data_IF_713918154863
#
_entry.id   IF_713918154863
#
_cell.length_a   1.000
_cell.length_b   1.000
_cell.length_c   1.000
_cell.angle_alpha   90.00
_cell.angle_beta   90.00
_cell.angle_gamma   90.00
#
_symmetry.space_group_name_H-M   'P 1'
#
loop_
_entity.id
_entity.type
_entity.pdbx_description
1 polymer ?
#
# COMPACT_ATOMS: atom_id res chain seq x y z
N UNK A 1 6.13 3.33 -29.13
CA UNK A 1 4.81 3.49 -29.05
C UNK A 1 4.38 2.42 -27.11
N UNK A 2 4.96 3.39 -26.42
CA UNK A 2 5.25 2.79 -25.13
C UNK A 2 3.41 2.99 -24.78
N UNK A 3 3.22 2.04 -24.21
CA UNK A 3 2.08 1.41 -23.14
C UNK A 3 2.14 2.29 -22.13
N UNK A 4 1.12 3.11 -22.29
CA UNK A 4 0.71 3.82 -20.60
C UNK A 4 0.34 2.42 -19.67
N UNK A 5 0.55 2.41 -18.45
CA UNK A 5 0.26 1.26 -17.57
C UNK A 5 -1.07 2.54 -16.96
N UNK A 6 -2.29 1.89 -17.18
CA UNK A 6 -3.61 3.22 -16.83
C UNK A 6 -3.66 2.91 -15.15
N UNK A 7 -2.90 3.57 -14.28
CA UNK A 7 -2.90 3.71 -12.82
C UNK A 7 -4.46 4.16 -12.78
N UNK A 8 -5.90 3.57 -12.71
CA UNK A 8 -7.04 3.92 -12.66
C UNK A 8 -7.04 4.08 -11.15
N UNK A 9 -7.63 5.02 -10.26
CA UNK A 9 -7.38 5.02 -9.00
C UNK A 9 -8.85 5.01 -8.41
N UNK A 10 -9.35 3.97 -8.10
CA UNK A 10 -10.56 3.96 -7.37
C UNK A 10 -10.82 4.87 -5.54
N UNK A 11 -10.96 5.65 -5.35
CA UNK A 11 -11.56 5.95 -3.88
C UNK A 11 -12.84 5.50 -3.44
N UNK A 12 -12.83 3.93 -2.81
CA UNK A 12 -14.03 3.58 -2.40
C UNK A 12 -13.88 3.76 -1.11
N UNK A 13 -15.14 4.01 -0.03
CA UNK A 13 -15.14 4.03 1.22
C UNK A 13 -16.96 3.57 1.81
N UNK A 14 -16.18 2.50 2.12
CA UNK A 14 -17.67 1.57 2.46
C UNK A 14 -17.46 1.28 4.20
N UNK A 15 -18.54 1.41 5.07
CA UNK A 15 -18.59 0.95 6.73
C UNK A 15 -20.35 0.65 6.64
N UNK A 16 -19.99 -0.51 6.70
CA UNK A 16 -21.60 -1.70 7.74
C UNK A 16 -21.55 -2.53 7.98
N UNK A 17 -20.33 -3.47 8.19
CA UNK A 17 -20.47 -4.56 9.08
C UNK A 17 -18.88 -4.37 9.72
N UNK A 18 -18.97 -5.36 11.22
CA UNK A 18 -17.99 -5.27 12.50
C UNK A 18 -16.55 -5.60 12.31
N UNK A 19 -16.08 -5.74 10.65
CA UNK A 19 -14.91 -5.59 10.42
C UNK A 19 -13.92 -4.49 11.04
N UNK A 20 -13.00 -4.85 11.20
CA UNK A 20 -12.01 -3.92 11.47
C UNK A 20 -11.09 -3.11 10.81
N UNK A 21 -11.09 -3.39 9.57
CA UNK A 21 -10.80 -3.05 7.73
C UNK A 21 -11.45 -2.16 7.49
N UNK A 22 -10.95 -0.63 6.98
CA UNK A 22 -11.69 0.07 5.84
C UNK A 22 -11.17 -0.25 4.93
N UNK A 23 -11.53 -0.33 3.43
CA UNK A 23 -11.16 0.23 2.18
C UNK A 23 -11.33 1.59 1.97
N UNK A 24 -10.08 2.05 1.72
CA UNK A 24 -9.80 3.50 1.41
C UNK A 24 -9.32 4.09 -0.20
N UNK A 25 -8.85 2.86 -0.72
CA UNK A 25 -7.99 3.45 -2.20
C UNK A 25 -8.07 1.51 -2.74
N UNK A 26 -8.62 1.61 -4.10
CA UNK A 26 -8.47 0.40 -5.14
C UNK A 26 -7.26 1.11 -5.74
N UNK A 27 -5.75 0.31 -6.12
CA UNK A 27 -5.13 0.78 -7.21
C UNK A 27 -5.18 -0.48 -8.46
N UNK A 28 -5.78 -0.43 -9.84
CA UNK A 28 -4.76 -1.40 -10.75
C UNK A 28 -3.52 -0.98 -10.83
N UNK A 29 -2.50 -2.58 -10.74
CA UNK A 29 -1.13 -2.47 -11.18
C UNK A 29 -1.37 -3.97 -12.39
N UNK A 30 -1.81 -3.74 -13.32
CA UNK A 30 -2.00 -4.86 -14.18
C UNK A 30 -3.28 -4.97 -14.44
N UNK A 31 -3.66 -5.58 -15.49
CA UNK A 31 -5.21 -6.48 -16.00
C UNK A 31 -5.62 -7.12 -14.76
N UNK A 32 -4.73 -8.04 -14.00
CA UNK A 32 -4.74 -9.02 -13.50
C UNK A 32 -5.05 -9.06 -11.87
N UNK A 33 -4.28 -7.91 -11.57
CA UNK A 33 -3.33 -7.73 -10.22
C UNK A 33 -3.68 -5.83 -9.99
N UNK A 34 -4.49 -5.82 -8.66
CA UNK A 34 -4.21 -4.64 -7.62
C UNK A 34 -4.48 -5.19 -6.26
N UNK A 35 -3.87 -3.51 -5.91
CA UNK A 35 -3.38 -3.12 -4.52
C UNK A 35 -4.47 -2.63 -3.97
N UNK A 36 -5.16 -3.13 -2.86
CA UNK A 36 -6.12 -2.61 -2.33
C UNK A 36 -5.45 -1.89 -0.51
N UNK A 37 -5.62 -0.31 -0.46
CA UNK A 37 -5.00 0.22 0.90
C UNK A 37 -6.48 0.25 1.62
N UNK A 38 -6.20 0.21 2.87
CA UNK A 38 -7.22 -0.38 3.70
C UNK A 38 -6.41 0.46 5.33
N UNK A 39 -7.58 1.11 6.01
CA UNK A 39 -7.48 1.65 7.07
C UNK A 39 -7.64 0.64 8.35
N UNK A 40 -7.08 0.17 9.19
CA UNK A 40 -7.94 -0.18 10.42
C UNK A 40 -8.57 0.91 11.23
N UNK A 41 -9.60 0.51 11.81
CA UNK A 41 -10.54 1.28 12.04
C UNK A 41 -10.31 1.24 13.58
N UNK A 42 -9.20 0.21 14.54
CA UNK A 42 -9.01 0.33 15.67
C UNK A 42 -7.66 0.56 15.77
N UNK A 43 -6.85 1.42 14.58
CA UNK A 43 -5.54 1.22 15.37
C UNK A 43 -4.75 1.78 13.90
N UNK A 44 -3.99 2.90 14.36
CA UNK A 44 -3.45 3.77 13.05
C UNK A 44 -2.32 3.66 12.61
N UNK A 45 -2.55 2.11 11.92
CA UNK A 45 -1.27 1.22 11.22
C UNK A 45 -2.43 1.10 10.04
N UNK A 46 -2.00 1.15 8.82
CA UNK A 46 -2.27 1.11 7.26
C UNK A 46 -1.71 -0.48 6.75
N UNK A 47 -3.19 -1.22 6.03
CA UNK A 47 -3.09 -2.23 5.84
C UNK A 47 -2.82 -2.04 4.54
N UNK A 48 -1.95 -2.63 3.67
CA UNK A 48 -2.13 -2.85 2.25
C UNK A 48 -1.93 -4.53 1.78
N UNK A 49 -3.03 -4.95 0.80
CA UNK A 49 -3.34 -6.18 0.36
C UNK A 49 -2.90 -6.02 -1.02
N UNK A 50 -2.03 -7.33 -1.72
CA UNK A 50 -1.83 -7.47 -2.71
C UNK A 50 -2.98 -8.57 -3.29
N UNK A 51 -3.99 -8.43 -4.38
CA UNK A 51 -4.78 -8.75 -5.17
C UNK A 51 -4.50 -9.69 -6.20
N UNK A 52 -5.01 -10.41 -6.65
CA UNK A 52 -5.54 -11.09 -7.95
C UNK A 52 -7.18 -11.44 -8.02
N UNK A 53 -7.52 -11.10 -9.58
CA UNK A 53 -8.82 -11.65 -9.77
C UNK A 53 -8.53 -12.71 -11.11
N UNK A 54 -9.62 -13.71 -11.45
CA UNK A 54 -9.55 -14.35 -12.06
C UNK A 54 -9.54 -13.94 -13.76
N UNK A 55 -10.34 -13.12 -13.77
CA UNK A 55 -10.18 -12.04 -15.01
C UNK A 55 -10.00 -10.69 -15.38
N UNK A 56 -10.07 -10.58 -16.58
CA UNK A 56 -9.03 -9.20 -16.76
C UNK A 56 -10.10 -8.06 -15.79
N UNK A 57 -9.85 -7.13 -15.51
CA UNK A 57 -10.39 -6.20 -14.04
C UNK A 57 -9.69 -4.48 -14.48
N UNK A 58 -10.36 -4.06 -15.39
CA UNK A 58 -9.65 -2.34 -15.27
C UNK A 58 -10.86 -1.79 -14.50
N UNK A 59 -11.75 -2.04 -13.38
CA UNK A 59 -12.34 -1.24 -12.64
C UNK A 59 -13.14 -1.98 -11.91
N UNK A 60 -14.07 -1.73 -10.70
CA UNK A 60 -14.75 -2.71 -10.17
C UNK A 60 -16.06 -2.42 -10.06
N UNK A 61 -17.44 -2.60 -10.59
CA UNK A 61 -18.88 -2.03 -10.50
C UNK A 61 -18.97 -2.73 -8.64
N UNK A 62 -20.13 -2.22 -8.23
CA UNK A 62 -20.72 -2.03 -6.88
C UNK A 62 -20.65 -3.62 -6.71
N UNK A 63 -21.46 -5.08 -7.48
CA UNK A 63 -20.60 -5.98 -6.91
C UNK A 63 -19.86 -6.37 -6.64
N UNK A 64 -18.93 -6.32 -7.49
CA UNK A 64 -17.23 -6.67 -7.38
C UNK A 64 -17.00 -6.08 -5.99
N UNK A 65 -17.22 -5.02 -5.92
CA UNK A 65 -16.89 -3.84 -4.98
C UNK A 65 -17.32 -4.58 -3.39
N UNK A 66 -18.62 -4.84 -3.20
CA UNK A 66 -19.31 -5.82 -2.19
C UNK A 66 -18.00 -7.59 -2.21
N UNK A 67 -17.80 -8.19 -3.20
CA UNK A 67 -17.52 -9.25 -3.16
C UNK A 67 -15.89 -8.82 -2.93
N UNK A 68 -15.34 -7.97 -3.18
CA UNK A 68 -14.10 -7.73 -2.64
C UNK A 68 -13.87 -7.65 -1.26
N UNK A 69 -14.87 -7.12 -0.82
CA UNK A 69 -15.45 -6.60 0.69
C UNK A 69 -15.21 -8.00 1.62
N UNK A 70 -16.29 -8.48 1.09
CA UNK A 70 -16.32 -9.52 1.61
C UNK A 70 -14.70 -10.57 1.71
N UNK A 71 -13.92 -10.01 1.37
CA UNK A 71 -12.20 -11.03 1.28
C UNK A 71 -11.74 -10.18 2.93
N UNK A 72 -12.35 -9.34 3.34
CA UNK A 72 -11.74 -8.72 4.86
C UNK A 72 -12.67 -8.63 5.78
N UNK A 73 -13.87 -8.84 5.48
CA UNK A 73 -15.03 -8.65 6.31
C UNK A 73 -15.22 -9.92 7.12
N UNK A 74 -14.50 -11.08 7.13
CA UNK A 74 -14.20 -12.15 8.29
C UNK A 74 -12.79 -12.20 8.24
N UNK A 75 -11.65 -10.97 8.57
CA UNK A 75 -10.37 -11.21 9.00
C UNK A 75 -10.37 -10.95 10.21
N UNK A 76 -9.33 -11.21 11.08
CA UNK A 76 -8.67 -11.18 12.08
C UNK A 76 -7.50 -10.44 11.84
N UNK A 77 -7.02 -9.67 13.09
CA UNK A 77 -6.11 -9.00 13.12
C UNK A 77 -4.89 -9.82 14.21
N UNK A 78 -4.14 -10.43 13.69
CA UNK A 78 -3.31 -10.93 14.75
C UNK A 78 -2.00 -10.17 15.00
N UNK A 79 -2.04 -9.50 16.23
CA UNK A 79 -0.41 -9.09 16.53
C UNK A 79 0.87 -9.96 16.39
N UNK A 80 1.74 -9.78 16.31
CA UNK A 80 3.22 -10.16 16.06
C UNK A 80 2.70 -11.69 14.77
N UNK A 81 2.19 -11.44 13.74
CA UNK A 81 2.10 -12.72 12.89
C UNK A 81 2.48 -11.82 11.55
N UNK A 82 3.11 -12.31 10.52
CA UNK A 82 4.07 -11.74 9.02
C UNK A 82 2.07 -11.19 8.28
N UNK A 83 2.44 -10.14 8.58
CA UNK A 83 1.23 -9.55 7.53
C UNK A 83 -0.33 -9.04 8.35
N UNK A 84 -0.12 -9.95 9.38
CA UNK A 84 -1.13 -9.30 10.41
C UNK A 84 -2.66 -9.56 10.10
N UNK A 85 -3.19 -10.60 9.51
CA UNK A 85 -3.82 -11.02 8.90
C UNK A 85 -3.88 -12.43 8.76
N UNK A 86 -5.16 -13.02 9.33
CA UNK A 86 -5.54 -14.29 9.57
C UNK A 86 -7.09 -14.43 9.21
N UNK A 87 -7.18 -16.05 8.13
CA UNK A 87 -8.41 -16.11 7.44
C UNK A 87 -8.64 -17.35 8.44
N UNK A 88 -10.14 -17.76 9.27
CA UNK A 88 -10.46 -19.01 9.54
C UNK A 88 -10.08 -19.92 9.06
N UNK A 89 -9.64 -21.20 9.38
CA UNK A 89 -9.63 -22.22 8.32
C UNK A 89 -11.19 -22.88 7.66
N UNK A 90 -11.17 -22.90 6.63
CA UNK A 90 -12.12 -23.40 5.21
C UNK A 90 -13.17 -22.32 5.32
N UNK A 91 -12.51 -20.99 5.35
CA UNK A 91 -13.51 -19.72 5.32
C UNK A 91 -13.08 -19.72 4.20
N UNK A 92 -13.48 -19.30 2.84
CA UNK A 92 -13.66 -18.60 1.45
C UNK A 92 -13.05 -17.00 1.62
N UNK A 93 -12.05 -16.59 0.57
CA UNK A 93 -11.34 -15.50 0.96
C UNK A 93 -13.04 -14.42 0.23
N UNK A 94 -13.06 -14.28 -0.94
CA UNK A 94 -14.11 -13.92 -1.23
C UNK A 94 -15.31 -14.69 -1.32
N UNK A 95 -16.59 -14.39 -1.77
CA UNK A 95 -17.57 -14.87 -1.59
C UNK A 95 -18.28 -15.62 -2.83
N UNK A 96 -17.50 -14.99 -3.75
CA UNK A 96 -18.24 -15.60 -5.41
C UNK A 96 -16.53 -16.70 -5.67
N UNK A 97 -15.70 -16.28 -4.73
CA UNK A 97 -14.36 -17.12 -5.21
C UNK A 97 -13.51 -16.46 -6.43
N UNK A 98 -13.86 -14.59 -6.83
CA UNK A 98 -13.31 -14.19 -7.77
C UNK A 98 -11.91 -13.92 -7.66
N UNK A 99 -11.92 -13.15 -6.50
CA UNK A 99 -10.69 -11.89 -5.39
C UNK A 99 -9.85 -13.56 -5.17
N UNK A 100 -8.65 -13.36 -4.76
CA UNK A 100 -7.74 -14.05 -3.93
C UNK A 100 -6.85 -13.27 -3.27
N UNK A 101 -6.60 -12.84 -2.30
CA UNK A 101 -5.21 -12.30 -1.30
C UNK A 101 -4.18 -12.83 -1.46
N UNK A 102 -3.16 -12.33 -2.17
CA UNK A 102 -1.74 -12.51 -2.55
C UNK A 102 -0.65 -12.67 -1.47
N UNK A 103 -1.18 -11.78 -0.65
CA UNK A 103 -0.20 -11.03 0.32
C UNK A 103 -0.74 -9.95 1.23
N UNK A 104 -0.08 -9.51 2.40
CA UNK A 104 -0.36 -8.62 3.04
C UNK A 104 1.10 -7.64 3.80
N UNK A 105 0.70 -6.36 3.53
CA UNK A 105 1.64 -5.67 4.34
C UNK A 105 1.12 -4.83 5.28
N UNK A 106 1.36 -4.63 6.46
CA UNK A 106 0.78 -4.20 7.92
C UNK A 106 2.30 -3.21 8.17
N UNK A 107 1.98 -1.83 8.18
CA UNK A 107 3.51 -0.72 8.02
C UNK A 107 2.72 -0.39 9.45
N UNK A 108 3.83 0.13 10.30
CA UNK A 108 3.79 1.62 11.52
C UNK A 108 5.11 2.36 10.86
N UNK A 109 4.48 4.09 10.40
CA UNK A 109 5.28 5.10 9.92
C UNK A 109 5.01 6.03 10.71
N UNK A 110 5.97 6.72 11.00
CA UNK A 110 6.30 7.79 11.86
C UNK A 110 7.04 8.61 10.57
N UNK A 111 6.78 10.26 10.84
CA UNK A 111 7.37 11.35 9.82
C UNK A 111 7.48 12.11 10.14
N UNK A 112 9.03 12.53 10.12
CA UNK A 112 9.42 13.72 10.86
C UNK A 112 9.67 14.58 9.77
N UNK A 113 9.73 16.16 9.66
CA UNK A 113 10.26 16.95 8.66
C UNK A 113 11.47 18.37 9.21
N UNK A 114 12.20 18.52 8.57
CA UNK A 114 13.12 19.22 9.32
C UNK A 114 13.80 20.26 8.23
N UNK A 115 14.90 20.67 8.29
CA UNK A 115 15.65 21.46 7.57
C UNK A 115 15.43 21.33 6.09
N UNK A 116 14.37 21.55 4.98
CA UNK A 116 14.43 20.97 3.87
C UNK A 116 13.89 19.48 3.75
N UNK A 117 14.36 18.48 4.70
CA UNK A 117 14.31 16.93 4.34
C UNK A 117 12.88 16.76 5.43
N UNK A 118 12.38 15.32 4.49
CA UNK A 118 11.09 14.74 5.32
C UNK A 118 11.85 13.34 5.39
N UNK A 119 11.77 12.94 6.67
CA UNK A 119 12.04 11.32 6.93
C UNK A 119 10.86 10.48 7.50
N UNK A 120 11.07 9.46 6.56
CA UNK A 120 9.83 8.56 7.25
C UNK A 120 11.01 7.03 7.84
N UNK A 121 10.45 7.19 8.83
CA UNK A 121 11.10 5.55 9.99
C UNK A 121 9.84 4.51 9.90
N UNK A 122 9.71 3.71 8.90
CA UNK A 122 8.80 2.27 9.00
C UNK A 122 8.91 1.16 9.21
N UNK A 123 7.97 0.75 10.13
CA UNK A 123 8.37 -0.55 10.08
C UNK A 123 7.47 -1.51 9.24
N UNK A 124 7.60 -2.30 8.59
CA UNK A 124 6.97 -3.09 7.32
C UNK A 124 7.08 -4.34 7.54
N UNK A 125 5.86 -5.51 8.01
CA UNK A 125 5.41 -6.45 8.38
C UNK A 125 4.84 -6.97 7.14
N UNK A 126 5.78 -7.67 6.09
CA UNK A 126 5.30 -8.29 4.73
C UNK A 126 4.93 -10.01 4.86
N UNK A 127 4.46 -9.97 4.28
CA UNK A 127 3.17 -11.73 3.85
C UNK A 127 3.35 -11.70 2.44
N UNK A 128 4.14 -13.26 2.03
CA UNK A 128 3.20 -13.50 0.38
C UNK A 128 2.86 -14.98 0.48
N UNK A 129 1.40 -14.89 0.92
CA UNK A 129 0.72 -16.17 1.12
C UNK A 129 1.35 -17.41 -0.24
N UNK A 130 1.32 -16.93 -1.10
CA UNK A 130 1.31 -17.93 -2.26
C UNK A 130 3.10 -18.27 -2.06
N UNK A 131 4.07 -18.39 -1.35
CA UNK A 131 5.45 -18.69 -1.09
C UNK A 131 5.19 -19.12 0.15
N UNK A 132 4.44 -18.70 0.97
CA UNK A 132 4.29 -19.23 2.30
C UNK A 132 5.80 -18.27 3.27
N UNK A 133 6.05 -17.11 2.48
CA UNK A 133 6.96 -16.63 3.06
C UNK A 133 6.93 -14.97 3.24
N UNK A 134 7.05 -14.29 4.35
CA UNK A 134 6.74 -13.48 4.98
C UNK A 134 8.50 -12.34 5.76
N UNK A 135 8.43 -11.11 5.51
CA UNK A 135 10.03 -10.68 5.92
C UNK A 135 8.96 -9.39 7.12
N UNK A 136 9.98 -8.98 8.43
CA UNK A 136 9.82 -7.45 8.58
C UNK A 136 11.44 -6.59 8.26
N UNK A 137 10.79 -5.41 8.21
CA UNK A 137 11.95 -4.95 7.78
C UNK A 137 11.68 -3.66 8.48
N UNK A 138 12.88 -2.60 8.62
CA UNK A 138 12.83 -1.29 9.27
C UNK A 138 13.04 -0.76 7.98
N UNK A 139 12.66 0.47 7.84
CA UNK A 139 12.72 0.86 6.32
C UNK A 139 12.79 2.62 6.52
N UNK A 140 14.09 3.05 6.38
CA UNK A 140 14.38 4.26 6.46
C UNK A 140 13.93 5.13 5.00
N UNK A 141 13.24 6.22 4.87
CA UNK A 141 12.70 6.86 3.45
C UNK A 141 13.22 8.60 3.87
N UNK A 142 14.40 8.87 3.16
CA UNK A 142 14.54 10.27 3.06
C UNK A 142 14.46 10.85 1.86
N UNK A 143 13.41 12.43 1.69
CA UNK A 143 13.74 12.75 0.66
C UNK A 143 13.22 14.32 0.97
N UNK A 144 13.71 15.04 0.04
CA UNK A 144 13.61 16.94 -0.28
C UNK A 144 11.98 16.92 -0.10
N UNK A 145 11.86 18.12 1.16
CA UNK A 145 10.64 18.72 1.05
C UNK A 145 9.60 18.87 -0.18
N UNK A 146 10.73 19.27 -0.97
CA UNK A 146 10.53 19.74 -2.58
C UNK A 146 10.15 18.56 -3.20
N UNK A 147 10.68 17.64 -2.92
CA UNK A 147 10.14 16.48 -3.90
C UNK A 147 8.37 15.98 -3.91
N UNK A 148 7.90 16.32 -3.06
CA UNK A 148 6.16 16.21 -3.17
C UNK A 148 5.97 17.12 -4.21
N UNK A 149 6.41 18.41 -4.05
CA UNK A 149 5.90 18.96 -5.49
C UNK A 149 5.73 19.53 -6.83
N UNK A 150 7.12 18.27 -7.26
CA UNK A 150 7.89 17.40 -8.37
C UNK A 150 6.47 15.91 -8.63
N UNK A 151 6.49 15.23 -7.82
CA UNK A 151 5.15 14.29 -7.70
C UNK A 151 3.95 14.89 -8.32
N UNK A 152 3.76 16.14 -8.30
CA UNK A 152 2.36 16.61 -8.30
C UNK A 152 2.85 17.65 -10.09
N UNK A 153 3.82 17.88 -10.61
CA UNK A 153 4.06 18.45 -11.82
C UNK A 153 4.34 18.26 -12.64
N UNK A 154 4.95 17.89 -14.22
CA UNK A 154 4.96 17.27 -15.34
C UNK A 154 5.35 16.21 -15.53
N UNK A 155 5.58 15.59 -15.88
CA UNK A 155 5.84 14.07 -16.28
C UNK A 155 7.50 14.06 -16.53
N UNK A 156 8.28 14.92 -16.63
CA UNK A 156 9.58 15.65 -17.31
C UNK A 156 10.75 15.72 -16.38
N UNK A 157 11.07 15.28 -14.98
CA UNK A 157 12.12 15.92 -14.31
C UNK A 157 13.29 15.46 -14.93
N UNK A 158 14.35 16.36 -15.36
CA UNK A 158 15.69 15.68 -16.18
C UNK A 158 16.46 14.67 -14.99
N UNK A 159 17.47 14.06 -15.52
CA UNK A 159 18.24 13.57 -14.63
C UNK A 159 19.13 14.35 -13.57
N UNK A 160 19.72 15.67 -14.46
CA UNK A 160 20.33 16.50 -13.31
C UNK A 160 19.38 17.71 -12.58
N UNK A 161 17.93 17.07 -12.26
CA UNK A 161 17.15 17.90 -11.32
C UNK A 161 17.24 16.70 -10.42
N UNK A 162 16.93 15.34 -10.65
CA UNK A 162 17.23 14.57 -9.53
C UNK A 162 18.45 14.29 -9.07
N UNK A 163 19.61 14.54 -9.81
CA UNK A 163 21.03 14.74 -8.97
C UNK A 163 21.10 15.75 -8.00
N UNK A 164 20.44 17.13 -8.84
CA UNK A 164 20.53 18.02 -7.40
C UNK A 164 20.27 18.37 -6.54
N UNK A 165 18.44 16.76 -6.48
CA UNK A 165 17.65 16.90 -5.51
C UNK A 165 18.61 15.83 -4.07
N UNK A 166 19.43 14.75 -5.20
CA UNK A 166 19.82 14.18 -4.02
C UNK A 166 20.82 14.50 -3.67
N UNK A 167 21.95 15.46 -4.32
CA UNK A 167 22.75 16.14 -3.70
C UNK A 167 22.42 16.99 -2.39
N UNK A 168 21.17 17.46 -2.25
CA UNK A 168 20.85 18.64 -1.55
C UNK A 168 20.39 17.88 -0.41
N UNK A 169 19.77 16.33 -0.19
CA UNK A 169 19.67 15.61 0.77
C UNK A 169 20.93 15.43 1.23
N UNK A 170 21.60 15.07 0.82
CA UNK A 170 23.11 14.24 1.11
C UNK A 170 23.97 15.42 1.83
N UNK A 171 24.07 16.97 1.47
CA UNK A 171 24.64 17.79 2.08
C UNK A 171 23.69 18.20 3.25
N UNK A 172 22.41 18.10 3.38
CA UNK A 172 21.64 18.81 4.02
C UNK A 172 21.67 17.50 5.61
N UNK A 173 21.57 15.76 4.63
CA UNK A 173 22.28 14.77 5.76
C UNK A 173 23.42 14.84 6.72
N UNK A 174 24.23 15.18 5.83
CA UNK A 174 25.97 15.06 6.43
C UNK A 174 25.81 16.28 7.25
N UNK A 175 25.37 17.25 7.42
CA UNK A 175 25.56 18.52 8.43
C UNK A 175 24.77 17.81 9.48
N UNK A 176 24.06 17.23 9.19
CA UNK A 176 23.31 16.67 11.06
C UNK A 176 24.66 15.89 11.45
N UNK A 177 25.36 15.51 11.12
CA UNK A 177 26.73 14.49 11.86
C UNK A 177 27.92 14.86 11.54
N UNK A 178 28.02 16.38 11.64
CA UNK A 178 29.70 16.67 12.02
C UNK A 178 28.97 17.90 13.07
#
# INVERSE_FOLDING_TARGET
>A
MGAKSNEQLQHCSISSSGSCLKMIKVKFATVRYFICDMACVKKTSDIRLMLCTKNYCTGLNEEELEDLESCFSNVSLIPNVKGGLHWPAGSKQSRSGRFKVLGSTHSEKVVFVGRGLRWSLQKRNRIEFKASSGRVSYEVNIRPTSYDKFCQGPEDMSIEDLLSLILEVIDQAWEQFV
#
